data_IF_041919540184
#
_entry.id   IF_041919540184
#
_cell.length_a   1.000
_cell.length_b   1.000
_cell.length_c   1.000
_cell.angle_alpha   90.00
_cell.angle_beta   90.00
_cell.angle_gamma   90.00
#
_symmetry.space_group_name_H-M   'P 1'
#
loop_
_entity.id
_entity.type
_entity.pdbx_description
1 polymer ?
#
# COMPACT_ATOMS: atom_id res chain seq x y z
N UNK A 1 -24.40 -89.83 88.19
CA UNK A 1 -24.89 -88.80 87.45
C UNK A 1 -23.52 -87.90 87.56
N UNK A 2 -22.67 -88.20 87.18
CA UNK A 2 -21.43 -86.70 86.99
C UNK A 2 -21.62 -85.70 86.09
N UNK A 3 -21.55 -84.79 87.20
CA UNK A 3 -21.71 -83.30 86.69
C UNK A 3 -20.15 -83.18 85.50
N UNK A 4 -20.77 -82.70 83.97
CA UNK A 4 -19.61 -82.02 83.27
C UNK A 4 -18.87 -80.67 84.05
N UNK A 5 -17.69 -80.05 84.22
CA UNK A 5 -17.38 -78.84 84.08
C UNK A 5 -17.11 -77.99 83.32
N UNK A 6 -17.82 -77.01 83.28
CA UNK A 6 -17.24 -76.16 82.35
C UNK A 6 -15.91 -75.87 81.77
N UNK A 7 -15.89 -76.05 80.59
CA UNK A 7 -14.15 -76.05 79.89
C UNK A 7 -13.52 -73.80 79.80
N UNK A 8 -12.60 -74.04 80.93
CA UNK A 8 -12.12 -72.67 81.10
C UNK A 8 -11.71 -72.30 79.66
N UNK A 9 -12.15 -71.45 79.38
CA UNK A 9 -12.26 -70.18 77.99
C UNK A 9 -10.62 -69.75 78.62
N UNK A 10 -9.40 -70.30 77.46
CA UNK A 10 -8.31 -69.35 78.16
C UNK A 10 -8.22 -68.27 76.78
N UNK A 11 -8.36 -66.67 77.39
CA UNK A 11 -8.23 -65.90 76.49
C UNK A 11 -6.58 -65.30 75.65
N UNK A 12 -6.45 -65.91 75.27
CA UNK A 12 -5.11 -65.10 74.44
C UNK A 12 -5.44 -64.21 73.00
N UNK A 13 -5.10 -63.18 73.34
CA UNK A 13 -5.17 -62.10 72.77
C UNK A 13 -3.35 -61.27 72.38
N UNK A 14 -3.44 -60.49 71.57
CA UNK A 14 -2.30 -59.48 70.83
C UNK A 14 -1.91 -58.93 71.94
N UNK A 15 -0.93 -58.89 72.93
CA UNK A 15 -0.47 -58.22 74.03
C UNK A 15 0.40 -56.94 73.41
N UNK A 16 -0.03 -56.29 72.92
CA UNK A 16 0.72 -54.92 72.45
C UNK A 16 0.52 -53.55 73.60
N UNK A 17 1.48 -52.92 74.05
CA UNK A 17 1.54 -51.79 74.42
C UNK A 17 1.12 -50.68 73.77
N UNK A 18 0.38 -50.44 74.12
CA UNK A 18 -0.59 -49.07 73.43
C UNK A 18 -0.14 -48.28 74.42
N UNK A 19 0.61 -47.26 73.94
CA UNK A 19 0.93 -45.67 74.22
C UNK A 19 0.80 -44.78 73.17
N UNK A 20 -0.12 -43.49 73.36
CA UNK A 20 -0.21 -41.94 72.74
C UNK A 20 1.15 -41.29 72.94
N UNK A 21 1.46 -40.89 71.79
CA UNK A 21 2.59 -40.01 71.99
C UNK A 21 2.41 -38.55 71.25
N UNK A 22 2.63 -37.29 71.89
CA UNK A 22 2.48 -36.11 71.18
C UNK A 22 3.60 -35.74 71.11
N UNK A 23 4.76 -36.19 69.56
CA UNK A 23 6.28 -35.47 69.94
C UNK A 23 6.20 -34.17 69.28
N UNK A 24 6.22 -33.36 69.99
CA UNK A 24 6.41 -32.11 69.42
C UNK A 24 7.57 -31.91 68.44
N UNK A 25 6.84 -31.38 67.32
CA UNK A 25 8.06 -31.10 66.29
C UNK A 25 9.36 -30.05 66.67
N UNK A 26 10.93 -30.46 66.46
CA UNK A 26 12.10 -29.15 67.11
C UNK A 26 11.71 -28.15 66.58
N UNK A 27 12.09 -26.78 67.01
CA UNK A 27 12.10 -25.66 66.75
C UNK A 27 12.46 -25.39 65.18
N UNK A 28 11.42 -24.81 64.47
CA UNK A 28 11.76 -24.29 63.04
C UNK A 28 12.88 -23.14 63.37
N UNK A 29 13.76 -22.75 62.69
CA UNK A 29 14.85 -22.15 62.89
C UNK A 29 14.36 -20.99 61.49
N UNK A 30 13.19 -20.58 61.28
CA UNK A 30 13.47 -20.01 59.99
C UNK A 30 14.50 -18.82 60.03
N UNK A 31 15.00 -18.25 58.45
CA UNK A 31 15.69 -17.22 58.52
C UNK A 31 15.03 -16.04 59.22
N UNK A 32 16.06 -14.92 59.96
CA UNK A 32 15.80 -13.96 60.40
C UNK A 32 15.45 -12.75 59.30
N UNK A 33 14.43 -12.46 59.09
CA UNK A 33 13.97 -10.78 58.33
C UNK A 33 14.68 -9.72 59.39
N UNK A 34 15.94 -9.11 58.14
CA UNK A 34 16.49 -7.90 58.57
C UNK A 34 15.85 -6.95 58.05
N UNK A 35 15.40 -5.66 59.01
CA UNK A 35 15.06 -4.55 59.17
C UNK A 35 15.55 -3.97 57.97
N UNK A 36 15.02 -3.32 56.94
CA UNK A 36 15.57 -2.18 55.51
C UNK A 36 15.31 -1.19 56.30
N UNK A 37 16.72 -0.28 56.03
CA UNK A 37 16.50 1.12 56.72
C UNK A 37 15.94 1.97 55.21
N UNK A 38 14.67 2.44 55.80
CA UNK A 38 13.79 2.99 54.96
C UNK A 38 13.60 4.85 55.55
N UNK A 39 13.48 5.91 54.92
CA UNK A 39 13.74 7.08 55.23
C UNK A 39 12.60 7.95 55.53
N UNK A 40 11.39 6.97 55.82
CA UNK A 40 10.39 7.36 57.28
C UNK A 40 9.39 8.71 56.30
N UNK A 41 8.70 9.02 57.83
CA UNK A 41 8.45 10.38 58.19
C UNK A 41 9.35 11.93 58.41
N UNK A 42 10.63 10.65 58.74
CA UNK A 42 11.15 11.72 60.16
C UNK A 42 12.83 12.19 58.98
N UNK A 43 12.77 10.99 57.43
CA UNK A 43 13.67 12.01 56.85
C UNK A 43 13.62 12.79 56.27
N UNK A 44 12.22 13.69 55.94
CA UNK A 44 11.97 15.17 55.67
C UNK A 44 11.30 15.16 54.15
N UNK A 45 11.89 13.96 53.51
CA UNK A 45 11.32 14.10 51.57
C UNK A 45 10.01 13.77 51.72
N UNK A 46 8.90 13.62 52.58
CA UNK A 46 7.23 13.97 52.45
C UNK A 46 6.85 14.88 53.38
N UNK A 47 7.44 15.57 54.11
CA UNK A 47 7.15 16.78 54.50
C UNK A 47 7.67 18.25 54.04
N UNK A 48 8.85 17.99 53.26
CA UNK A 48 9.75 18.99 52.87
C UNK A 48 7.98 20.31 51.59
N UNK A 49 8.02 20.99 51.73
CA UNK A 49 7.43 21.79 50.85
C UNK A 49 6.95 21.84 49.30
N UNK A 50 8.68 20.80 48.85
CA UNK A 50 9.11 20.66 47.63
C UNK A 50 8.13 19.56 47.34
N UNK A 51 7.82 18.59 47.76
CA UNK A 51 7.13 17.37 47.66
C UNK A 51 5.95 18.00 47.06
N UNK A 52 5.33 18.92 48.25
CA UNK A 52 3.41 19.42 47.27
C UNK A 52 4.21 20.31 46.81
N UNK A 53 4.94 20.83 45.88
CA UNK A 53 4.56 21.86 44.65
C UNK A 53 4.25 20.98 43.60
N UNK A 54 4.17 19.81 42.69
CA UNK A 54 3.45 19.48 41.80
C UNK A 54 1.82 19.77 42.21
N UNK A 55 1.34 19.66 43.10
CA UNK A 55 -0.29 19.33 43.44
C UNK A 55 -0.41 21.12 43.76
N UNK A 56 0.43 22.05 44.23
CA UNK A 56 0.02 23.40 44.04
C UNK A 56 0.76 24.01 42.68
N UNK A 57 0.79 22.97 42.01
CA UNK A 57 1.37 23.63 40.29
C UNK A 57 -0.11 22.86 39.26
N UNK A 58 -0.74 22.12 39.98
CA UNK A 58 -1.86 21.31 39.25
C UNK A 58 -3.12 21.73 39.97
N UNK A 59 -3.15 23.09 40.59
CA UNK A 59 -4.40 23.71 41.06
C UNK A 59 -4.42 24.73 40.00
N UNK A 60 -5.83 24.73 39.78
CA UNK A 60 -6.00 25.61 38.45
C UNK A 60 -6.25 27.04 38.85
N UNK A 61 -5.56 28.09 38.01
CA UNK A 61 -5.49 29.70 38.41
C UNK A 61 -6.85 30.17 38.27
N UNK A 62 -6.62 31.07 39.62
CA UNK A 62 -7.93 31.91 39.29
C UNK A 62 -7.53 32.77 38.45
N UNK A 63 -8.63 33.10 37.32
CA UNK A 63 -8.84 34.24 36.41
C UNK A 63 -9.57 35.45 36.37
N UNK A 64 -10.26 35.11 38.21
CA UNK A 64 -10.43 36.44 38.51
C UNK A 64 -9.56 37.42 38.69
N UNK A 65 -9.38 38.26 38.10
CA UNK A 65 -8.52 39.67 38.34
C UNK A 65 -8.91 40.81 39.22
N UNK A 66 -10.21 40.73 39.44
CA UNK A 66 -11.29 42.28 40.12
C UNK A 66 -12.54 41.65 40.58
N UNK A 67 -12.89 42.32 40.71
CA UNK A 67 -14.68 42.31 40.71
C UNK A 67 -15.17 42.72 39.79
N UNK A 68 -14.71 43.59 38.45
CA UNK A 68 -15.53 43.35 37.28
C UNK A 68 -14.70 42.54 36.29
N UNK A 69 -13.79 41.48 36.27
CA UNK A 69 -13.16 40.48 35.45
C UNK A 69 -12.13 41.59 34.76
N UNK A 70 -11.70 42.80 34.93
CA UNK A 70 -10.76 43.41 34.36
C UNK A 70 -11.39 44.22 33.70
N UNK A 71 -12.92 44.37 33.45
CA UNK A 71 -13.45 45.16 32.63
C UNK A 71 -14.08 46.33 33.39
N UNK A 72 -13.38 47.62 33.58
CA UNK A 72 -14.05 48.74 34.47
C UNK A 72 -15.25 48.90 33.57
N UNK A 73 -16.34 49.21 34.52
CA UNK A 73 -17.67 49.58 34.08
C UNK A 73 -17.79 51.45 35.00
N UNK A 74 -17.36 52.16 33.93
CA UNK A 74 -17.12 53.32 34.50
C UNK A 74 -17.45 54.57 33.76
N UNK A 75 -18.48 55.49 34.12
CA UNK A 75 -19.29 56.11 32.97
C UNK A 75 -18.65 57.50 33.33
N UNK A 76 -17.76 57.79 33.69
CA UNK A 76 -16.61 59.17 33.79
C UNK A 76 -15.72 59.06 32.24
N UNK A 77 -15.78 60.78 32.04
CA UNK A 77 -15.09 60.60 30.70
C UNK A 77 -16.09 60.43 29.34
N UNK A 78 -17.59 59.17 29.31
CA UNK A 78 -18.58 59.29 28.28
C UNK A 78 -18.74 60.37 27.80
N UNK A 79 -18.84 60.73 26.33
CA UNK A 79 -19.49 62.16 26.33
C UNK A 79 -20.91 61.79 26.25
N UNK A 80 -21.44 63.13 26.85
CA UNK A 80 -22.91 63.49 27.07
C UNK A 80 -23.83 62.50 27.92
N UNK A 81 -23.33 61.62 28.83
CA UNK A 81 -23.41 60.40 29.84
C UNK A 81 -24.32 61.47 30.67
N UNK A 82 -23.93 62.13 31.59
CA UNK A 82 -25.11 63.10 32.50
C UNK A 82 -25.71 64.42 32.52
N UNK A 83 -25.91 64.36 31.04
CA UNK A 83 -26.49 65.24 30.57
C UNK A 83 -27.84 64.63 29.80
N UNK A 84 -27.71 63.54 29.76
CA UNK A 84 -28.94 62.48 29.27
C UNK A 84 -28.59 61.94 27.61
N UNK A 85 -27.56 62.28 27.39
CA UNK A 85 -27.15 62.31 26.07
C UNK A 85 -26.56 60.30 26.04
N UNK A 86 -27.21 59.02 25.32
CA UNK A 86 -26.89 57.76 26.01
C UNK A 86 -26.49 57.08 24.84
N UNK A 87 -26.11 57.90 23.86
CA UNK A 87 -26.12 57.53 22.03
C UNK A 87 -24.15 56.92 22.45
N UNK A 88 -23.43 57.38 22.90
CA UNK A 88 -21.72 56.85 23.10
C UNK A 88 -22.03 55.44 23.57
N UNK A 89 -22.83 54.91 24.75
CA UNK A 89 -22.98 53.69 25.17
C UNK A 89 -23.87 52.50 24.33
N UNK A 90 -24.77 53.35 23.48
CA UNK A 90 -25.69 52.50 22.59
C UNK A 90 -24.94 51.68 21.15
N UNK A 91 -25.70 50.62 21.09
CA UNK A 91 -24.78 49.82 20.03
C UNK A 91 -25.81 50.63 18.62
N UNK A 92 -24.22 50.86 17.58
CA UNK A 92 -25.15 51.14 15.79
C UNK A 92 -26.06 50.32 15.43
N UNK A 93 -27.12 51.04 14.84
CA UNK A 93 -28.35 50.43 14.55
C UNK A 93 -27.72 49.17 13.17
N UNK A 94 -27.07 49.62 12.50
CA UNK A 94 -26.45 49.43 11.43
C UNK A 94 -25.34 47.97 11.62
N UNK A 95 -25.06 46.75 11.51
CA UNK A 95 -24.61 46.22 11.81
C UNK A 95 -23.21 46.51 10.85
N UNK A 96 -21.80 46.29 11.67
CA UNK A 96 -20.67 46.52 11.19
C UNK A 96 -20.19 45.51 10.53
N UNK A 97 -18.92 45.21 9.26
CA UNK A 97 -18.12 44.30 9.13
C UNK A 97 -17.56 43.51 9.96
N UNK A 98 -17.82 42.50 9.98
CA UNK A 98 -16.86 41.58 11.31
C UNK A 98 -15.65 41.26 11.48
N UNK A 99 -14.27 41.90 12.00
CA UNK A 99 -12.98 41.54 11.64
C UNK A 99 -12.72 40.00 11.57
N UNK A 100 -12.10 39.37 10.96
CA UNK A 100 -12.00 37.65 10.50
C UNK A 100 -11.32 37.63 12.28
N UNK A 101 -10.51 37.99 12.98
CA UNK A 101 -10.03 37.93 14.27
C UNK A 101 -11.10 37.53 15.23
N UNK A 102 -12.43 38.74 14.95
CA UNK A 102 -13.42 38.87 15.82
C UNK A 102 -14.69 37.58 15.43
N UNK A 103 -14.23 37.22 14.92
CA UNK A 103 -15.21 36.05 14.29
C UNK A 103 -15.26 34.79 14.78
N UNK A 104 -14.03 34.42 15.29
CA UNK A 104 -13.85 33.16 16.23
C UNK A 104 -14.34 33.46 17.36
N UNK A 105 -14.52 34.96 18.20
CA UNK A 105 -15.00 35.36 19.54
C UNK A 105 -16.35 34.68 19.80
N UNK A 106 -17.33 35.18 18.91
CA UNK A 106 -18.46 35.22 18.43
C UNK A 106 -19.36 33.54 17.97
N UNK A 107 -18.34 32.86 18.10
CA UNK A 107 -18.60 31.53 17.59
C UNK A 107 -19.37 30.90 19.26
N UNK A 108 -21.01 29.92 18.42
CA UNK A 108 -21.70 29.71 20.08
C UNK A 108 -21.43 28.65 21.05
N UNK A 109 -21.79 28.53 21.68
CA UNK A 109 -20.83 27.65 22.64
C UNK A 109 -21.06 26.42 22.59
N UNK A 110 -22.25 25.98 21.59
CA UNK A 110 -22.73 24.75 20.87
C UNK A 110 -21.41 24.59 19.89
N UNK A 111 -21.20 25.35 19.13
CA UNK A 111 -19.73 25.28 17.97
C UNK A 111 -18.43 24.69 18.41
N UNK A 112 -18.59 25.23 20.12
CA UNK A 112 -17.26 25.03 21.31
C UNK A 112 -17.04 23.41 21.18
N UNK A 113 -17.28 22.59 20.15
CA UNK A 113 -17.02 21.03 20.12
C UNK A 113 -15.90 20.48 19.39
N UNK A 114 -15.33 19.61 19.86
CA UNK A 114 -14.14 18.45 19.10
C UNK A 114 -15.10 18.68 17.55
N UNK A 115 -14.35 19.00 16.77
CA UNK A 115 -14.56 18.61 15.55
C UNK A 115 -14.68 17.08 15.04
N UNK A 116 -15.60 16.50 14.19
CA UNK A 116 -15.84 15.29 14.26
C UNK A 116 -14.79 14.17 14.21
N UNK A 117 -14.53 13.58 15.51
CA UNK A 117 -13.56 12.62 15.75
C UNK A 117 -13.47 11.31 15.01
N UNK A 118 -15.02 11.07 13.73
CA UNK A 118 -14.71 10.21 12.84
C UNK A 118 -14.08 10.70 12.01
N UNK A 119 -12.60 11.17 11.98
CA UNK A 119 -11.69 11.42 10.78
C UNK A 119 -10.20 11.01 11.78
N UNK A 120 -10.33 10.76 12.74
CA UNK A 120 -8.68 10.62 13.35
C UNK A 120 -8.55 9.34 12.08
N UNK A 121 -6.99 9.13 11.76
CA UNK A 121 -6.59 8.04 11.04
C UNK A 121 -6.05 7.48 12.22
N UNK A 122 -6.29 6.40 12.55
CA UNK A 122 -5.59 5.47 13.64
C UNK A 122 -5.18 4.36 13.30
N UNK A 123 -3.52 3.80 13.03
CA UNK A 123 -3.02 3.12 12.22
C UNK A 123 -3.96 1.83 12.11
N UNK A 124 -4.35 1.58 14.01
CA UNK A 124 -4.77 -0.07 13.94
C UNK A 124 -5.97 -0.43 13.96
N UNK A 125 -7.05 0.68 13.18
CA UNK A 125 -8.34 0.78 12.99
C UNK A 125 -8.77 0.74 11.56
N UNK A 126 -8.40 -0.68 10.74
CA UNK A 126 -9.31 -0.91 9.65
C UNK A 126 -10.06 -0.34 9.34
N UNK A 127 -10.83 -0.25 8.06
CA UNK A 127 -12.42 0.14 8.08
C UNK A 127 -13.12 -1.06 7.15
N UNK A 128 -14.34 -1.49 8.15
CA UNK A 128 -14.80 -2.43 7.85
C UNK A 128 -15.26 -2.64 6.38
N UNK A 129 -14.62 -3.97 5.50
CA UNK A 129 -15.23 -4.16 4.72
C UNK A 129 -16.47 -4.77 4.95
N UNK A 130 -17.54 -3.93 3.60
CA UNK A 130 -18.65 -4.63 3.79
C UNK A 130 -18.99 -5.45 2.29
N UNK A 131 -19.26 -6.77 2.43
CA UNK A 131 -20.16 -7.85 1.59
C UNK A 131 -20.37 -7.18 0.44
N UNK A 132 -19.99 -6.73 -0.73
CA UNK A 132 -20.39 -6.01 -1.76
C UNK A 132 -20.26 -7.03 -2.61
N UNK A 133 -21.27 -7.67 -2.98
CA UNK A 133 -21.27 -9.00 -3.90
C UNK A 133 -21.34 -8.50 -5.11
N UNK A 134 -19.71 -8.33 -5.42
CA UNK A 134 -19.39 -8.30 -6.57
C UNK A 134 -18.49 -10.37 -6.64
N UNK A 135 -19.95 -11.19 -6.54
CA UNK A 135 -19.44 -12.41 -7.50
C UNK A 135 -18.79 -12.07 -8.80
N UNK A 136 -17.83 -12.49 -8.98
CA UNK A 136 -17.61 -13.25 -10.02
C UNK A 136 -18.40 -13.01 -11.14
N UNK A 137 -18.78 -12.12 -12.28
CA UNK A 137 -19.83 -12.54 -13.18
C UNK A 137 -19.55 -13.95 -14.19
N UNK A 138 -20.27 -14.90 -13.14
CA UNK A 138 -20.32 -16.26 -14.17
C UNK A 138 -20.61 -15.92 -15.28
N UNK A 139 -20.56 -16.31 -16.70
CA UNK A 139 -21.20 -16.14 -17.59
C UNK A 139 -22.67 -16.45 -17.76
N UNK A 140 -22.91 -15.23 -18.06
CA UNK A 140 -24.93 -15.56 -18.24
C UNK A 140 -25.28 -16.79 -19.35
N UNK A 141 -25.56 -17.71 -18.66
CA UNK A 141 -25.86 -18.61 -19.30
C UNK A 141 -27.41 -18.54 -20.32
N UNK A 142 -27.09 -18.21 -21.29
CA UNK A 142 -27.96 -17.81 -22.47
C UNK A 142 -28.84 -18.38 -22.63
N UNK A 143 -30.16 -18.30 -21.45
CA UNK A 143 -31.21 -18.94 -22.10
C UNK A 143 -31.85 -19.18 -23.32
N UNK A 144 -32.66 -20.53 -24.13
CA UNK A 144 -32.82 -20.21 -24.93
C UNK A 144 -33.98 -19.60 -25.58
N UNK A 145 -34.74 -18.38 -25.03
CA UNK A 145 -35.18 -17.53 -25.70
C UNK A 145 -34.88 -16.51 -25.88
N UNK A 146 -33.36 -15.74 -25.27
CA UNK A 146 -32.68 -14.73 -25.96
C UNK A 146 -31.79 -15.34 -27.40
N UNK A 147 -31.73 -16.76 -27.33
CA UNK A 147 -31.00 -16.90 -28.64
C UNK A 147 -32.71 -16.83 -29.55
N UNK A 148 -33.39 -17.00 -29.61
CA UNK A 148 -34.70 -16.93 -30.17
C UNK A 148 -35.28 -15.30 -30.69
N UNK A 149 -34.53 -14.69 -29.96
CA UNK A 149 -34.87 -13.09 -30.15
C UNK A 149 -33.76 -12.71 -31.32
N UNK A 150 -32.27 -13.08 -30.75
CA UNK A 150 -31.06 -13.10 -31.84
C UNK A 150 -31.58 -13.45 -33.34
N UNK A 151 -31.80 -14.79 -33.27
CA UNK A 151 -32.71 -15.57 -34.41
C UNK A 151 -33.37 -14.93 -35.62
N UNK A 152 -34.65 -14.23 -34.87
CA UNK A 152 -35.44 -13.43 -35.91
C UNK A 152 -35.63 -12.39 -36.09
N UNK A 153 -34.31 -11.93 -35.46
CA UNK A 153 -34.23 -9.89 -36.31
C UNK A 153 -33.88 -9.98 -37.91
N UNK A 154 -34.39 -9.35 -38.66
CA UNK A 154 -34.59 -9.36 -40.18
C UNK A 154 -33.58 -8.28 -40.78
N UNK A 155 -32.87 -7.67 -39.97
CA UNK A 155 -31.63 -6.80 -40.41
C UNK A 155 -30.34 -7.27 -40.29
N UNK A 156 -30.31 -8.76 -39.26
CA UNK A 156 -28.97 -9.20 -39.77
C UNK A 156 -29.03 -10.27 -40.53
N UNK A 157 -30.07 -10.65 -41.00
CA UNK A 157 -30.27 -11.90 -42.50
C UNK A 157 -29.75 -11.45 -43.71
N UNK A 158 -28.22 -11.28 -43.83
CA UNK A 158 -27.33 -11.07 -44.50
C UNK A 158 -26.31 -10.39 -44.85
N UNK A 159 -25.29 -11.24 -44.15
CA UNK A 159 -23.95 -11.07 -44.84
C UNK A 159 -23.42 -11.98 -44.89
N UNK A 160 -22.72 -12.73 -46.21
CA UNK A 160 -22.14 -13.96 -46.13
C UNK A 160 -21.31 -13.84 -45.80
N UNK A 161 -20.69 -14.65 -44.64
CA UNK A 161 -19.95 -15.32 -43.69
C UNK A 161 -18.92 -15.40 -44.71
N UNK A 162 -18.13 -14.67 -44.77
CA UNK A 162 -16.58 -14.59 -45.61
C UNK A 162 -15.81 -15.30 -44.61
N UNK A 163 -15.50 -16.96 -45.35
CA UNK A 163 -14.88 -17.84 -44.32
C UNK A 163 -13.51 -17.03 -43.78
N UNK A 164 -13.62 -17.06 -42.27
CA UNK A 164 -12.60 -16.71 -41.20
C UNK A 164 -11.46 -16.96 -41.54
N UNK A 165 -11.05 -18.20 -41.91
CA UNK A 165 -10.19 -18.42 -42.10
C UNK A 165 -8.88 -18.34 -43.56
N UNK A 166 -10.18 -17.83 -44.23
CA UNK A 166 -9.72 -17.88 -45.74
C UNK A 166 -8.22 -16.95 -45.71
N UNK A 167 -7.18 -17.29 -45.82
CA UNK A 167 -5.86 -16.44 -45.91
C UNK A 167 -6.32 -15.05 -46.52
N UNK A 168 -7.24 -14.84 -47.66
CA UNK A 168 -7.38 -13.77 -47.87
C UNK A 168 -8.30 -12.66 -46.59
N UNK A 169 -9.20 -13.12 -46.11
CA UNK A 169 -9.80 -12.41 -45.31
C UNK A 169 -8.76 -12.24 -44.19
N UNK A 170 -8.01 -12.95 -43.86
CA UNK A 170 -6.58 -13.07 -42.52
C UNK A 170 -6.22 -11.60 -42.94
N UNK A 171 -5.55 -11.49 -44.37
CA UNK A 171 -4.85 -10.61 -44.69
C UNK A 171 -5.59 -9.26 -44.96
N UNK A 172 -6.57 -9.18 -45.00
CA UNK A 172 -8.05 -7.81 -45.40
C UNK A 172 -7.78 -7.47 -43.92
N UNK A 173 -8.51 -8.18 -42.86
CA UNK A 173 -8.32 -7.92 -41.46
C UNK A 173 -7.30 -7.19 -40.63
N UNK A 174 -5.79 -8.24 -40.97
CA UNK A 174 -4.47 -7.48 -40.88
C UNK A 174 -4.34 -6.15 -41.06
N UNK A 175 -4.80 -5.82 -42.60
CA UNK A 175 -4.44 -4.82 -43.01
C UNK A 175 -5.10 -3.25 -42.64
N UNK A 176 -6.89 -4.01 -42.12
CA UNK A 176 -7.82 -3.17 -41.22
C UNK A 176 -7.34 -2.80 -40.40
N UNK A 177 -6.36 -3.51 -39.34
CA UNK A 177 -5.94 -2.60 -38.24
C UNK A 177 -4.65 -1.71 -38.29
N UNK A 178 -4.23 -1.70 -39.31
CA UNK A 178 -3.06 -0.83 -39.73
C UNK A 178 -3.66 0.65 -40.15
N UNK A 179 -4.89 0.61 -41.17
CA UNK A 179 -6.02 1.25 -41.29
C UNK A 179 -6.07 2.15 -40.57
N UNK A 180 -6.88 1.62 -39.40
CA UNK A 180 -8.14 2.20 -37.91
C UNK A 180 -6.76 2.84 -37.33
N UNK A 181 -5.73 2.41 -37.10
CA UNK A 181 -3.97 3.02 -36.71
C UNK A 181 -3.86 4.38 -37.27
N UNK A 182 -3.45 4.12 -38.74
CA UNK A 182 -3.16 5.03 -39.51
C UNK A 182 -3.81 5.23 -40.54
N UNK A 183 -5.11 6.00 -40.64
CA UNK A 183 -5.90 6.07 -41.89
C UNK A 183 -5.70 7.15 -42.51
N UNK A 184 -4.47 7.58 -42.53
CA UNK A 184 -4.07 8.41 -43.51
C UNK A 184 -3.13 7.63 -45.07
N UNK A 185 -2.34 6.74 -44.26
CA UNK A 185 -1.75 5.67 -44.72
C UNK A 185 -2.59 4.38 -45.85
N UNK A 186 -3.74 4.41 -44.87
CA UNK A 186 -4.49 3.29 -45.95
C UNK A 186 -4.58 3.38 -47.98
N UNK A 187 -4.64 1.71 -47.85
CA UNK A 187 -4.78 1.98 -49.42
C UNK A 187 -5.87 1.77 -50.17
N UNK A 188 -6.17 2.70 -50.81
CA UNK A 188 -7.91 2.97 -51.45
C UNK A 188 -8.03 1.99 -52.81
N UNK A 189 -6.39 1.56 -53.58
CA UNK A 189 -6.73 1.45 -54.87
C UNK A 189 -7.56 -0.14 -55.00
N UNK A 190 -7.70 -0.42 -56.00
CA UNK A 190 -7.59 -2.12 -56.03
C UNK A 190 -6.82 -3.67 -56.00
N UNK A 191 -7.11 -4.37 -55.92
CA UNK A 191 -6.64 -5.20 -55.52
C UNK A 191 -5.33 -5.64 -56.53
N UNK A 192 -4.18 -6.37 -55.45
CA UNK A 192 -3.31 -6.64 -56.60
C UNK A 192 -2.66 -7.97 -56.11
N UNK A 193 -1.59 -8.42 -56.45
CA UNK A 193 -0.39 -9.75 -55.89
C UNK A 193 0.03 -9.32 -54.98
N UNK A 194 0.71 -8.32 -54.61
CA UNK A 194 1.22 -7.39 -53.61
C UNK A 194 0.76 -6.34 -53.16
N UNK A 195 -0.20 -6.10 -53.15
CA UNK A 195 -0.81 -5.34 -52.40
C UNK A 195 -2.59 -5.53 -52.07
N UNK A 196 -3.02 -5.58 -50.99
CA UNK A 196 -4.74 -6.05 -50.54
C UNK A 196 -5.41 -4.38 -50.23
N UNK A 197 -6.62 -4.22 -50.26
CA UNK A 197 -7.46 -3.29 -49.65
C UNK A 197 -7.97 -4.08 -48.06
N UNK A 198 -7.46 -3.56 -47.60
CA UNK A 198 -8.23 -3.73 -45.75
C UNK A 198 -9.37 -3.44 -45.73
N UNK A 199 -9.86 -4.49 -44.79
CA UNK A 199 -11.64 -4.31 -44.60
C UNK A 199 -12.04 -3.41 -43.80
N UNK A 200 -13.55 -3.15 -44.36
CA UNK A 200 -13.57 -1.80 -43.60
C UNK A 200 -14.13 -1.80 -42.57
N UNK A 201 -13.53 -0.69 -41.33
CA UNK A 201 -13.76 -0.62 -40.49
C UNK A 201 -14.79 0.05 -40.17
N UNK A 202 -15.36 -0.48 -39.85
CA UNK A 202 -16.96 -0.21 -38.46
C UNK A 202 -17.03 1.09 -37.77
N UNK A 203 -18.28 1.83 -37.40
CA UNK A 203 -18.20 3.18 -36.62
C UNK A 203 -17.86 2.77 -35.37
N UNK A 204 -18.17 2.12 -34.72
CA UNK A 204 -17.88 1.65 -33.59
C UNK A 204 -15.75 1.09 -33.48
N UNK A 205 -15.57 0.69 -34.33
CA UNK A 205 -13.97 0.52 -34.11
C UNK A 205 -13.37 2.00 -34.37
N UNK A 206 -14.03 2.86 -34.87
CA UNK A 206 -13.21 4.46 -34.93
C UNK A 206 -13.54 4.59 -34.20
N UNK A 207 -14.58 4.68 -33.43
CA UNK A 207 -15.39 5.53 -32.36
C UNK A 207 -14.46 5.52 -31.51
N UNK A 208 -14.08 3.75 -30.76
CA UNK A 208 -13.02 3.15 -30.08
C UNK A 208 -11.77 3.68 -30.04
N UNK A 209 -11.03 3.45 -31.44
CA UNK A 209 -9.78 4.38 -31.63
C UNK A 209 -9.45 5.78 -31.01
N UNK A 210 -10.48 6.56 -31.60
CA UNK A 210 -10.71 8.19 -31.19
C UNK A 210 -10.71 8.51 -29.84
N UNK A 211 -11.59 7.19 -29.29
CA UNK A 211 -12.03 7.75 -27.68
C UNK A 211 -11.63 6.28 -27.01
N UNK A 212 -10.41 5.87 -26.44
CA UNK A 212 -10.01 4.89 -26.26
C UNK A 212 -10.30 5.07 -25.13
N UNK A 213 -11.54 3.72 -24.17
CA UNK A 213 -11.16 3.51 -22.71
C UNK A 213 -10.64 2.23 -22.11
N UNK A 214 -10.51 2.10 -21.42
CA UNK A 214 -10.06 1.07 -20.44
C UNK A 214 -10.99 0.05 -20.88
N UNK A 215 -10.93 -1.47 -21.15
CA UNK A 215 -11.67 -2.40 -20.82
C UNK A 215 -12.59 -2.50 -19.37
N UNK A 216 -11.61 -2.67 -18.17
CA UNK A 216 -12.39 -3.13 -17.37
C UNK A 216 -12.59 -1.69 -16.53
N UNK A 217 -11.81 -0.29 -16.77
CA UNK A 217 -11.95 0.82 -15.91
C UNK A 217 -12.10 2.17 -16.88
N UNK A 218 -13.32 2.10 -17.32
CA UNK A 218 -13.71 3.02 -18.33
C UNK A 218 -13.61 4.33 -17.29
N UNK A 219 -12.95 4.75 -15.43
CA UNK A 219 -12.75 6.25 -15.37
C UNK A 219 -10.96 6.49 -16.10
N UNK A 220 -10.44 5.74 -16.18
CA UNK A 220 -9.33 5.89 -17.04
C UNK A 220 -9.12 6.49 -18.20
N UNK A 221 -8.17 7.62 -18.28
CA UNK A 221 -7.95 8.32 -19.32
C UNK A 221 -6.52 8.12 -20.21
N UNK A 222 -6.51 8.14 -21.41
CA UNK A 222 -5.66 7.61 -22.00
C UNK A 222 -4.52 8.68 -21.81
N UNK A 223 -3.26 8.78 -21.15
CA UNK A 223 -2.58 9.55 -21.24
C UNK A 223 -1.52 10.08 -22.25
N UNK A 224 -0.93 9.33 -22.83
CA UNK A 224 -0.25 9.31 -24.23
C UNK A 224 0.08 7.52 -25.04
N UNK A 225 0.55 7.23 -26.59
CA UNK A 225 0.38 6.57 -27.33
C UNK A 225 1.66 6.37 -27.69
N UNK A 226 2.27 5.05 -27.61
CA UNK A 226 3.50 4.74 -28.55
C UNK A 226 3.52 4.01 -29.46
N UNK A 227 3.67 4.46 -31.08
CA UNK A 227 3.94 3.34 -31.66
C UNK A 227 4.88 2.07 -31.20
N UNK A 228 4.62 0.92 -31.48
CA UNK A 228 5.49 -0.10 -31.53
C UNK A 228 6.52 -0.68 -32.49
N UNK A 229 7.40 0.27 -32.87
CA UNK A 229 8.34 0.31 -34.34
C UNK A 229 9.21 -0.83 -34.01
N UNK A 230 9.45 -1.94 -35.47
CA UNK A 230 10.56 -2.47 -34.40
C UNK A 230 11.85 -1.72 -35.18
N UNK A 231 12.98 -1.30 -34.21
CA UNK A 231 13.89 -0.72 -34.11
C UNK A 231 15.20 -1.60 -35.17
N UNK A 232 15.25 -1.22 -36.05
CA UNK A 232 16.21 -1.38 -37.03
C UNK A 232 17.73 -0.93 -36.72
N UNK A 233 17.63 0.01 -36.00
CA UNK A 233 19.09 0.94 -35.97
C UNK A 233 19.02 1.52 -34.17
N UNK A 234 18.25 0.35 -33.15
CA UNK A 234 18.55 0.33 -32.39
C UNK A 234 20.08 0.50 -31.87
N UNK A 235 21.19 1.32 -31.35
CA UNK A 235 22.09 1.32 -30.80
C UNK A 235 22.04 0.94 -29.31
N UNK A 236 22.29 -0.13 -28.97
CA UNK A 236 21.94 0.13 -27.10
C UNK A 236 22.54 1.08 -26.54
N UNK A 237 22.68 1.66 -25.42
CA UNK A 237 22.64 2.69 -24.74
C UNK A 237 24.34 3.30 -24.59
N UNK A 238 25.04 2.01 -24.71
CA UNK A 238 26.33 2.09 -24.55
C UNK A 238 27.33 2.16 -26.11
N UNK A 239 26.45 2.53 -27.23
CA UNK A 239 26.71 2.71 -28.48
C UNK A 239 27.52 2.31 -29.35
N UNK A 240 27.41 1.14 -28.92
CA UNK A 240 28.87 -0.08 -29.36
C UNK A 240 27.86 -1.22 -29.91
N UNK A 241 28.12 -2.31 -31.02
CA UNK A 241 28.07 -3.53 -30.97
C UNK A 241 29.03 -4.32 -30.36
N UNK A 242 28.37 -5.42 -29.89
CA UNK A 242 29.41 -6.66 -28.89
C UNK A 242 29.42 -7.61 -29.90
N UNK A 243 30.53 -8.25 -30.28
CA UNK A 243 30.73 -9.54 -30.51
C UNK A 243 31.36 -10.04 -29.70
N UNK A 244 30.42 -11.38 -29.00
CA UNK A 244 30.66 -12.24 -28.10
C UNK A 244 31.21 -13.75 -28.59
N UNK A 245 32.31 -13.98 -28.34
CA UNK A 245 32.85 -15.52 -28.93
C UNK A 245 32.53 -16.21 -27.65
N UNK A 246 32.33 -17.40 -27.64
CA UNK A 246 32.54 -18.72 -26.00
C UNK A 246 33.61 -18.92 -26.93
N UNK A 247 34.65 -19.28 -25.85
CA UNK A 247 35.94 -20.23 -26.27
C UNK A 247 35.48 -21.36 -26.30
N UNK A 248 34.37 -22.03 -25.56
CA UNK A 248 33.87 -23.63 -25.92
C UNK A 248 32.62 -23.58 -25.93
N UNK A 249 31.74 -24.55 -26.26
CA UNK A 249 30.34 -24.10 -26.75
C UNK A 249 29.73 -24.50 -25.22
N UNK A 250 28.83 -23.56 -24.69
CA UNK A 250 28.39 -23.25 -23.22
C UNK A 250 27.57 -24.26 -23.05
N UNK A 251 26.94 -24.87 -23.49
CA UNK A 251 25.97 -26.22 -23.73
C UNK A 251 26.89 -27.83 -23.30
N UNK A 252 27.99 -27.55 -24.00
CA UNK A 252 28.73 -29.00 -23.80
C UNK A 252 29.00 -29.29 -25.09
N UNK A 253 30.12 -30.34 -25.07
CA UNK A 253 30.27 -31.16 -26.53
C UNK A 253 29.47 -31.43 -27.09
N UNK A 254 29.47 -30.66 -28.28
CA UNK A 254 28.42 -31.03 -29.73
C UNK A 254 29.39 -30.94 -31.21
N UNK A 255 28.85 -31.78 -31.52
CA UNK A 255 29.11 -31.77 -33.23
C UNK A 255 28.60 -30.65 -34.14
N UNK A 256 27.36 -30.26 -33.72
CA UNK A 256 26.24 -29.60 -34.35
C UNK A 256 26.38 -28.36 -33.35
N UNK A 257 25.79 -27.47 -34.32
CA UNK A 257 25.64 -26.01 -34.33
C UNK A 257 24.05 -25.93 -33.06
N UNK A 258 24.26 -25.70 -32.13
CA UNK A 258 23.17 -25.45 -31.15
C UNK A 258 22.15 -23.78 -31.38
N UNK A 259 20.97 -24.04 -32.15
CA UNK A 259 20.07 -23.47 -32.04
C UNK A 259 19.13 -22.25 -30.81
N UNK A 260 20.04 -22.81 -29.90
CA UNK A 260 19.54 -21.93 -28.53
C UNK A 260 20.57 -20.79 -28.46
N UNK A 261 21.34 -20.63 -29.16
CA UNK A 261 22.35 -19.88 -29.90
C UNK A 261 21.97 -18.46 -30.09
N UNK A 262 20.56 -18.81 -31.24
CA UNK A 262 20.41 -18.16 -31.99
C UNK A 262 19.26 -16.96 -30.76
N UNK A 263 18.66 -17.71 -29.89
CA UNK A 263 17.67 -16.92 -29.31
C UNK A 263 18.58 -16.76 -27.76
N UNK A 264 19.89 -16.72 -27.79
CA UNK A 264 20.36 -16.63 -26.64
C UNK A 264 20.67 -14.82 -26.34
N UNK A 265 19.99 -14.74 -24.73
CA UNK A 265 20.67 -13.04 -24.49
C UNK A 265 21.28 -12.99 -23.08
N UNK A 266 22.54 -12.33 -23.91
CA UNK A 266 23.03 -11.78 -22.71
C UNK A 266 23.14 -10.35 -22.73
N UNK A 267 22.54 -10.50 -20.39
CA UNK A 267 22.29 -9.77 -19.78
C UNK A 267 23.84 -9.08 -19.31
N UNK A 268 23.91 -7.56 -19.51
CA UNK A 268 25.19 -6.79 -18.55
C UNK A 268 24.70 -6.74 -17.19
N UNK A 269 25.99 -7.69 -16.35
CA UNK A 269 25.99 -7.08 -15.07
C UNK A 269 26.15 -6.12 -14.30
N UNK A 270 25.36 -5.54 -13.78
CA UNK A 270 26.26 -3.70 -13.15
C UNK A 270 26.79 -3.95 -12.23
N UNK A 271 28.26 -4.01 -12.08
CA UNK A 271 29.54 -4.45 -11.24
C UNK A 271 29.87 -2.92 -10.69
N UNK A 272 29.41 -2.40 -9.65
CA UNK A 272 30.15 -0.81 -9.66
C UNK A 272 31.82 -1.03 -8.76
N UNK A 273 31.97 -2.19 -8.45
CA UNK A 273 33.54 -2.18 -8.85
C UNK A 273 34.19 -1.82 -9.96
N UNK A 274 33.54 -2.74 -10.80
CA UNK A 274 34.19 -2.28 -12.29
C UNK A 274 33.89 -1.23 -13.13
N UNK A 275 32.65 -0.44 -12.42
CA UNK A 275 32.86 0.93 -12.86
C UNK A 275 33.12 1.72 -12.14
N UNK A 276 33.95 1.56 -11.13
CA UNK A 276 34.97 2.93 -10.23
C UNK A 276 36.14 1.98 -10.99
N UNK A 277 36.64 1.24 -11.18
CA UNK A 277 38.31 0.77 -11.84
C UNK A 277 38.37 1.59 -13.23
N UNK A 278 36.88 1.85 -14.28
CA UNK A 278 36.83 2.09 -15.88
C UNK A 278 37.16 3.46 -15.23
N UNK A 279 36.64 4.62 -14.30
CA UNK A 279 36.54 5.53 -13.91
C UNK A 279 37.72 5.98 -13.72
N UNK A 280 38.72 5.38 -12.57
CA UNK A 280 40.38 5.39 -12.16
C UNK A 280 41.14 5.99 -13.61
N UNK A 281 40.80 4.80 -14.46
CA UNK A 281 41.48 4.31 -15.81
C UNK A 281 41.84 5.54 -16.60
N UNK A 282 40.18 5.98 -16.20
CA UNK A 282 39.60 7.06 -17.75
C UNK A 282 39.93 8.19 -17.33
N UNK A 283 40.47 8.65 -15.76
CA UNK A 283 41.00 9.91 -15.23
C UNK A 283 42.45 9.73 -15.37
N UNK A 284 43.33 8.53 -15.32
CA UNK A 284 44.91 8.11 -15.84
C UNK A 284 45.08 8.47 -17.32
N UNK A 285 44.04 8.31 -17.74
CA UNK A 285 44.13 8.57 -19.51
C UNK A 285 44.22 9.68 -20.65
N UNK A 286 45.28 9.64 -20.66
CA UNK A 286 45.63 11.50 -21.54
C UNK A 286 44.78 10.82 -22.59
N UNK A 287 43.94 11.83 -23.31
CA UNK A 287 43.23 11.97 -24.54
C UNK A 287 44.79 12.06 -25.50
N UNK A 288 46.34 12.85 -25.25
CA UNK A 288 47.02 12.62 -26.40
C UNK A 288 47.87 12.13 -26.59
N UNK A 289 47.60 10.95 -25.24
CA UNK A 289 48.51 9.67 -25.58
C UNK A 289 48.42 9.11 -26.71
N UNK A 290 49.47 8.19 -27.10
CA UNK A 290 49.46 6.84 -28.39
C UNK A 290 48.28 5.63 -27.59
N UNK A 291 48.39 5.23 -26.23
CA UNK A 291 47.49 4.61 -25.96
C UNK A 291 45.94 4.58 -26.03
N UNK A 292 45.50 3.31 -25.96
CA UNK A 292 44.06 3.25 -26.47
C UNK A 292 42.92 3.87 -25.58
N UNK A 293 41.98 4.37 -25.46
CA UNK A 293 41.32 4.44 -24.60
C UNK A 293 40.62 3.46 -23.78
N UNK A 294 40.19 3.79 -22.14
CA UNK A 294 39.93 2.68 -21.84
C UNK A 294 38.68 2.25 -21.98
N UNK A 295 38.76 0.96 -22.16
CA UNK A 295 37.43 0.21 -22.44
C UNK A 295 36.27 0.22 -21.09
N UNK A 296 34.90 -0.06 -21.04
CA UNK A 296 34.62 -0.71 -19.89
C UNK A 296 34.16 -2.05 -19.86
N UNK A 297 34.66 -2.46 -19.03
CA UNK A 297 34.31 -4.08 -18.64
C UNK A 297 33.47 -4.48 -18.21
N UNK A 298 32.93 -5.54 -18.72
CA UNK A 298 31.18 -5.64 -18.25
C UNK A 298 31.51 -7.31 -17.83
N UNK A 299 30.91 -7.86 -16.94
CA UNK A 299 30.47 -9.51 -16.82
C UNK A 299 28.85 -9.40 -17.46
N UNK A 300 28.88 -10.96 -17.52
CA UNK A 300 27.29 -11.03 -18.60
C UNK A 300 26.75 -12.24 -18.23
N UNK A 301 25.93 -12.48 -17.58
CA UNK A 301 24.64 -13.28 -17.66
C UNK A 301 23.92 -13.82 -18.94
N UNK A 302 24.19 -15.12 -19.29
CA UNK A 302 24.37 -15.60 -20.36
C UNK A 302 22.74 -16.55 -20.36
N UNK A 303 21.75 -16.43 -20.97
CA UNK A 303 20.49 -16.98 -20.83
C UNK A 303 20.17 -17.54 -21.91
N UNK A 304 19.52 -19.12 -21.50
CA UNK A 304 18.78 -19.36 -23.19
C UNK A 304 18.19 -20.59 -22.68
N UNK A 305 17.29 -20.97 -23.79
CA UNK A 305 16.32 -21.89 -23.96
C UNK A 305 16.55 -23.04 -23.57
N UNK A 306 16.22 -23.88 -21.86
CA UNK A 306 16.31 -24.87 -21.90
C UNK A 306 16.56 -26.36 -23.14
N UNK A 307 15.32 -26.42 -24.02
CA UNK A 307 15.28 -27.14 -24.82
C UNK A 307 16.12 -26.78 -26.24
N UNK A 308 16.57 -27.48 -26.60
CA UNK A 308 17.25 -27.39 -28.12
C UNK A 308 16.19 -27.07 -29.25
N UNK A 309 14.91 -27.19 -29.48
CA UNK A 309 13.74 -27.22 -30.13
C UNK A 309 12.49 -26.64 -30.17
N UNK A 310 12.74 -25.24 -29.43
CA UNK A 310 11.81 -24.26 -29.39
C UNK A 310 11.72 -23.58 -30.74
#
# INVERSE_FOLDING_TARGET
MSSQRPERVVHQDYIARIRYSNALPPPPHPPKLLEIPGTGLAGGEYTSAAYASKLAREQPLNIEADAELGMPIDLIGVPGIFEGDNRAIFTSETPQPIDPKDKQLLKPLAALGKGNALGAPVSFLRRTEYTASQAPQHFANATSKDLNRLRNDPKRRKVQSVDKEDPINILRNIAKGFDIAYPEDAFRGEDSTTTLRGAAPTDAEIKAWANPKHPTKPELKLLDSYPVLPDLDALPTSGAYIITKFQANPFGVSETYDQRLDCGLLYPIDDPAKQAEHQRKMDEWDSNSNKPQPLIEYDYDFYAPNDPTA
#
